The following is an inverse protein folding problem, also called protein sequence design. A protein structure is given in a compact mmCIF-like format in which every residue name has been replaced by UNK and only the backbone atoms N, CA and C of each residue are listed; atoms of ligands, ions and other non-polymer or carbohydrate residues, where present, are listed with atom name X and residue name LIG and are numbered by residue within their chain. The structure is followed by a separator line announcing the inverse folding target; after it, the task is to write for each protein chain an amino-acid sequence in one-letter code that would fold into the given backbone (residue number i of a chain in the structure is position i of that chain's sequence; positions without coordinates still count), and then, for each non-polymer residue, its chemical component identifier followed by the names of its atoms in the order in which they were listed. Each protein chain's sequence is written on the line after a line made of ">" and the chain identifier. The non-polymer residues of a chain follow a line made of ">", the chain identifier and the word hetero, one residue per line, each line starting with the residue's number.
data_IF_555024941933
#
_entry.id   IF_555024941933
#
_cell.length_a   1.000
_cell.length_b   1.000
_cell.length_c   1.000
_cell.angle_alpha   90.00
_cell.angle_beta   90.00
_cell.angle_gamma   90.00
#
_symmetry.space_group_name_H-M   'P 1'
#
loop_
_entity.id
_entity.type
_entity.pdbx_description
1 polymer ?
#
# COMPACT_ATOMS: atom_id res chain seq x y z
N UNK A 1 18.11 21.60 -16.92
CA UNK A 1 19.19 22.72 -15.85
C UNK A 1 19.05 22.77 -14.24
N UNK A 2 20.07 21.65 -13.26
CA UNK A 2 20.27 22.39 -12.34
C UNK A 2 20.79 23.22 -11.83
N UNK A 3 20.48 23.29 -10.53
CA UNK A 3 21.23 25.03 -9.63
C UNK A 3 22.36 24.60 -9.14
N UNK A 4 23.04 25.63 -9.48
CA UNK A 4 24.76 25.33 -9.33
C UNK A 4 25.10 26.06 -8.42
N UNK A 5 25.44 26.14 -7.13
CA UNK A 5 26.29 27.39 -6.59
C UNK A 5 26.83 28.38 -7.19
N UNK A 6 28.09 28.07 -7.83
CA UNK A 6 28.84 29.04 -8.45
C UNK A 6 28.23 30.04 -10.00
N UNK A 7 26.82 29.22 -10.57
CA UNK A 7 26.06 30.21 -10.82
C UNK A 7 25.03 31.09 -9.96
N UNK A 8 25.17 30.82 -8.31
CA UNK A 8 23.86 31.36 -7.63
C UNK A 8 25.09 32.73 -7.53
N UNK A 9 26.20 32.47 -6.76
CA UNK A 9 26.96 33.34 -6.21
C UNK A 9 27.37 34.32 -7.56
N UNK A 10 27.87 34.03 -8.78
CA UNK A 10 27.57 34.92 -9.32
C UNK A 10 26.48 35.92 -10.22
N UNK A 11 25.37 35.14 -9.82
CA UNK A 11 24.26 36.01 -10.53
C UNK A 11 23.30 36.99 -8.74
N UNK A 12 23.52 36.52 -7.83
CA UNK A 12 22.62 37.22 -6.78
C UNK A 12 23.33 37.57 -5.89
N UNK A 13 23.27 38.61 -5.15
CA UNK A 13 23.55 39.56 -3.86
C UNK A 13 22.59 39.18 -2.94
N UNK A 14 22.55 39.21 -1.65
CA UNK A 14 22.11 39.72 -0.22
C UNK A 14 21.71 40.44 0.06
N UNK A 15 20.27 41.01 0.25
CA UNK A 15 19.47 41.80 0.03
C UNK A 15 18.48 42.36 -1.45
N UNK A 16 19.08 41.65 -2.49
CA UNK A 16 17.72 41.55 -3.60
C UNK A 16 16.89 41.04 -3.95
N UNK A 17 15.83 41.52 -3.89
CA UNK A 17 14.53 41.37 -4.10
C UNK A 17 13.93 41.08 -5.39
N UNK A 18 12.66 40.44 -5.37
CA UNK A 18 11.74 39.70 -6.34
C UNK A 18 10.90 40.12 -6.73
N UNK A 19 10.20 40.53 -7.58
CA UNK A 19 8.53 40.73 -7.20
C UNK A 19 7.55 39.95 -6.90
N UNK A 20 8.00 38.69 -7.52
CA UNK A 20 7.70 37.19 -7.72
C UNK A 20 8.22 36.36 -7.78
N UNK A 21 7.96 35.19 -7.72
CA UNK A 21 8.42 33.54 -8.24
C UNK A 21 8.72 33.51 -9.74
N UNK A 22 7.87 34.03 -10.42
CA UNK A 22 8.53 33.74 -11.64
C UNK A 22 9.53 34.78 -11.71
N UNK A 23 10.09 35.59 -11.43
CA UNK A 23 11.18 36.69 -11.49
C UNK A 23 12.37 36.11 -11.25
N UNK A 24 12.38 35.72 -9.85
CA UNK A 24 13.29 34.50 -9.41
C UNK A 24 13.70 33.66 -9.77
N UNK A 25 12.95 32.94 -10.58
CA UNK A 25 13.01 31.92 -11.29
C UNK A 25 13.63 31.96 -12.94
N UNK A 26 13.23 33.13 -13.49
CA UNK A 26 13.63 33.84 -15.04
C UNK A 26 15.30 33.86 -14.25
N UNK A 27 15.47 35.10 -13.45
CA UNK A 27 17.13 35.54 -13.08
C UNK A 27 17.65 33.84 -12.21
N UNK A 28 17.51 32.68 -12.02
CA UNK A 28 18.36 31.78 -11.82
C UNK A 28 18.16 31.10 -13.06
N UNK A 29 17.67 31.78 -13.96
CA UNK A 29 17.30 30.56 -15.55
C UNK A 29 16.93 29.28 -14.98
N UNK A 30 15.49 29.39 -14.51
CA UNK A 30 14.64 28.15 -14.31
C UNK A 30 13.77 28.18 -14.59
N UNK A 31 12.46 27.35 -15.01
CA UNK A 31 11.08 27.23 -15.64
C UNK A 31 10.65 27.49 -14.75
N UNK A 32 9.76 28.15 -14.09
CA UNK A 32 8.25 28.32 -13.59
C UNK A 32 7.54 26.87 -13.76
N UNK A 33 7.66 26.45 -12.34
CA UNK A 33 6.15 25.32 -12.08
C UNK A 33 5.28 25.73 -11.44
N UNK A 34 4.36 24.73 -11.35
CA UNK A 34 2.97 24.83 -10.58
C UNK A 34 2.90 23.85 -9.92
N UNK A 35 1.99 23.78 -8.74
CA UNK A 35 1.20 23.15 -8.04
C UNK A 35 2.50 22.35 -6.93
N UNK A 36 2.42 21.37 -6.92
CA UNK A 36 3.89 20.65 -6.46
C UNK A 36 5.05 20.60 -6.77
N UNK A 37 5.11 21.22 -8.26
CA UNK A 37 6.37 21.35 -8.73
C UNK A 37 6.91 22.67 -8.29
N UNK A 38 5.86 24.10 -7.98
CA UNK A 38 6.79 25.09 -7.54
C UNK A 38 6.84 24.70 -5.94
N UNK A 39 6.78 24.08 -5.33
CA UNK A 39 7.08 24.23 -3.97
C UNK A 39 8.25 23.04 -3.80
N UNK A 40 8.53 21.46 -4.55
CA UNK A 40 9.75 21.44 -4.87
C UNK A 40 10.67 22.20 -5.36
N UNK A 41 10.75 22.67 -6.14
CA UNK A 41 11.07 23.84 -6.66
C UNK A 41 12.04 25.02 -5.67
N UNK A 42 11.01 25.54 -4.73
CA UNK A 42 11.73 26.71 -4.09
C UNK A 42 12.06 25.58 -3.09
N UNK A 43 11.87 24.65 -2.24
CA UNK A 43 12.81 23.74 -1.33
C UNK A 43 14.47 23.45 -2.12
N UNK A 44 14.09 23.22 -3.55
CA UNK A 44 15.92 23.42 -4.15
C UNK A 44 15.71 24.49 -3.85
N UNK A 45 15.63 26.27 -4.34
CA UNK A 45 16.61 26.95 -4.12
C UNK A 45 16.66 27.46 -2.68
N UNK A 46 15.59 26.98 -1.61
CA UNK A 46 16.22 27.45 -0.05
C UNK A 46 17.22 26.75 0.15
N UNK A 47 17.70 25.67 -0.57
CA UNK A 47 18.58 24.65 -0.41
C UNK A 47 20.06 25.66 -0.32
N UNK A 48 20.13 26.58 -0.97
CA UNK A 48 21.56 27.49 -1.80
C UNK A 48 21.64 29.14 -1.23
N UNK A 49 20.45 29.22 -0.51
CA UNK A 49 19.66 31.03 0.17
C UNK A 49 18.77 30.59 1.13
N UNK A 50 18.44 31.52 1.88
CA UNK A 50 17.43 32.14 2.80
C UNK A 50 16.75 33.14 2.00
N UNK A 51 15.23 32.28 1.93
CA UNK A 51 14.71 33.93 1.79
C UNK A 51 13.32 34.48 2.46
N UNK A 52 13.26 35.69 2.52
CA UNK A 52 11.80 36.07 3.09
C UNK A 52 10.91 36.37 2.30
N UNK A 53 9.63 36.22 2.59
CA UNK A 53 8.69 36.52 1.62
C UNK A 53 7.91 37.70 2.34
N UNK A 54 7.45 38.18 1.54
CA UNK A 54 6.61 39.82 1.76
C UNK A 54 5.75 39.69 0.99
N UNK A 55 4.50 39.66 1.17
CA UNK A 55 3.88 39.20 0.35
C UNK A 55 4.02 38.31 -0.99
N UNK A 56 3.88 38.83 -2.18
CA UNK A 56 4.64 37.84 -2.98
C UNK A 56 5.75 38.10 -3.56
N UNK A 57 6.33 39.04 -2.83
CA UNK A 57 8.07 39.49 -3.18
C UNK A 57 8.77 38.61 -2.36
N UNK A 58 10.32 38.46 -2.84
CA UNK A 58 11.32 37.48 -2.13
C UNK A 58 12.07 38.27 -2.26
N UNK A 59 12.84 38.58 -0.97
CA UNK A 59 14.17 38.98 -0.52
C UNK A 59 15.25 38.09 -0.27
N UNK A 60 16.28 38.31 -0.57
CA UNK A 60 17.36 36.95 0.18
C UNK A 60 18.35 37.43 1.00
N UNK A 61 17.99 36.81 2.00
CA UNK A 61 18.47 36.61 3.45
C UNK A 61 20.01 36.53 3.76
N UNK A 62 20.22 35.46 2.98
CA UNK A 62 22.12 34.97 3.21
C UNK A 62 22.57 33.96 1.74
N UNK A 63 23.27 33.69 1.07
CA UNK A 63 23.58 32.70 0.07
C UNK A 63 24.07 31.63 1.07
N UNK A 64 23.94 30.43 1.42
CA UNK A 64 25.47 29.49 1.54
C UNK A 64 26.09 29.51 0.86
N UNK A 65 27.51 29.07 1.86
CA UNK A 65 28.63 29.01 1.34
C UNK A 65 28.73 27.36 1.00
N UNK A 66 27.57 26.47 1.36
CA UNK A 66 27.92 25.15 1.06
C UNK A 66 26.03 24.72 0.76
N UNK A 67 25.57 24.23 -0.08
CA UNK A 67 23.96 23.89 -0.14
C UNK A 67 23.58 23.13 1.21
N UNK A 68 22.45 23.45 1.70
CA UNK A 68 21.69 22.29 2.46
C UNK A 68 21.73 21.20 1.53
N UNK A 69 21.87 20.11 2.50
CA UNK A 69 21.39 18.84 2.35
C UNK A 69 19.73 18.77 1.33
N UNK A 70 20.15 18.01 0.41
CA UNK A 70 18.85 17.83 -0.08
C UNK A 70 18.04 16.58 0.83
N UNK A 71 16.90 17.29 0.98
CA UNK A 71 16.24 16.23 2.06
C UNK A 71 15.40 15.35 1.07
N UNK A 72 15.92 14.27 1.40
CA UNK A 72 15.57 13.15 0.30
C UNK A 72 14.23 13.01 0.24
N UNK A 73 13.42 12.54 -0.85
CA UNK A 73 11.98 12.53 -0.28
C UNK A 73 11.57 11.07 -0.24
N UNK A 74 11.72 11.08 1.40
CA UNK A 74 11.61 9.81 2.38
C UNK A 74 10.42 9.22 2.94
N UNK A 75 9.56 9.20 2.22
CA UNK A 75 8.13 9.50 3.03
C UNK A 75 8.27 8.05 2.19
N UNK A 76 8.56 7.78 0.89
CA UNK A 76 8.37 6.45 0.24
C UNK A 76 9.84 5.77 0.19
N UNK A 77 10.99 6.07 0.37
CA UNK A 77 11.77 5.30 0.38
C UNK A 77 11.84 4.74 1.60
N UNK A 78 11.65 5.32 2.58
CA UNK A 78 11.69 4.27 4.31
C UNK A 78 11.40 2.90 4.19
N UNK A 79 9.91 2.77 3.65
CA UNK A 79 9.32 1.64 3.73
C UNK A 79 10.03 0.22 2.81
N UNK A 80 9.82 1.19 1.37
CA UNK A 80 10.25 0.44 0.72
C UNK A 80 11.24 -0.44 0.47
N UNK A 81 12.71 0.17 0.78
CA UNK A 81 13.85 -0.66 1.11
C UNK A 81 13.77 -1.80 1.96
N UNK A 82 13.39 -1.31 2.91
CA UNK A 82 12.93 -2.50 4.47
C UNK A 82 11.80 -3.80 3.69
N UNK A 83 10.89 -3.25 2.79
CA UNK A 83 10.01 -4.13 2.37
C UNK A 83 10.99 -5.28 1.82
N UNK A 84 11.65 -4.55 0.47
CA UNK A 84 12.53 -5.23 -0.61
C UNK A 84 13.48 -5.98 0.29
N UNK A 85 14.15 -5.78 1.11
CA UNK A 85 14.91 -6.56 1.81
C UNK A 85 14.62 -7.64 2.64
N UNK A 86 13.21 -7.75 3.06
CA UNK A 86 12.50 -8.63 3.79
C UNK A 86 12.16 -9.74 2.77
N UNK A 87 11.10 -9.32 1.88
CA UNK A 87 10.90 -9.81 0.77
C UNK A 87 11.52 -10.75 0.14
N UNK A 88 12.83 -10.03 0.13
CA UNK A 88 13.80 -10.69 -1.39
C UNK A 88 14.59 -11.69 0.04
N UNK A 89 14.65 -11.36 1.16
CA UNK A 89 15.31 -12.57 2.29
C UNK A 89 14.04 -14.26 2.54
N UNK A 90 12.80 -13.65 2.35
CA UNK A 90 11.87 -15.00 2.38
C UNK A 90 12.33 -15.67 0.87
N UNK A 91 12.05 -14.81 -0.28
CA UNK A 91 12.15 -15.52 -1.53
C UNK A 91 13.22 -16.28 -1.47
N UNK A 92 14.59 -15.64 -0.90
CA UNK A 92 15.97 -16.59 -0.66
C UNK A 92 15.68 -17.71 -0.21
N UNK A 93 15.09 -17.76 1.01
CA UNK A 93 15.09 -18.91 1.67
C UNK A 93 13.83 -20.04 0.64
N UNK A 94 13.03 -19.46 0.48
CA UNK A 94 12.23 -20.82 -0.40
C UNK A 94 12.84 -20.91 -1.65
N UNK A 95 13.91 -20.53 -2.03
CA UNK A 95 15.06 -20.77 -2.99
C UNK A 95 15.71 -22.14 -2.62
N UNK A 96 16.29 -22.01 -1.53
CA UNK A 96 17.02 -22.98 -1.00
C UNK A 96 16.46 -23.59 -0.38
N UNK A 97 15.53 -23.97 -0.63
CA UNK A 97 14.55 -25.02 0.29
C UNK A 97 13.76 -25.90 -0.81
N UNK A 98 13.55 -24.90 -2.21
CA UNK A 98 13.13 -25.90 -3.08
C UNK A 98 13.95 -26.89 -3.99
N UNK A 99 13.20 -27.23 -4.35
CA UNK A 99 14.47 -28.30 -5.72
C UNK A 99 14.58 -28.07 -7.14
N UNK A 100 13.55 -27.34 -7.14
CA UNK A 100 13.64 -25.96 -8.54
C UNK A 100 13.91 -24.42 -8.82
N UNK A 101 15.08 -24.17 -9.46
CA UNK A 101 15.55 -23.07 -9.46
C UNK A 101 14.90 -21.98 -10.12
N UNK A 102 13.03 -22.51 -10.37
CA UNK A 102 12.45 -21.34 -10.46
C UNK A 102 11.23 -21.17 -9.34
N UNK A 103 10.62 -20.47 -8.62
CA UNK A 103 9.73 -20.11 -8.21
C UNK A 103 8.64 -19.10 -8.81
N UNK A 104 7.74 -19.61 -8.96
CA UNK A 104 6.22 -19.10 -9.00
C UNK A 104 4.64 -19.36 -8.15
N UNK A 105 4.77 -18.08 -6.85
CA UNK A 105 3.90 -18.61 -6.17
C UNK A 105 2.96 -17.35 -6.05
N UNK A 106 1.70 -17.89 -5.77
CA UNK A 106 0.46 -17.11 -5.76
C UNK A 106 0.69 -16.61 -4.02
N UNK A 107 0.47 -15.06 -3.69
CA UNK A 107 0.69 -14.30 -2.40
C UNK A 107 -0.57 -14.35 -2.28
N UNK A 108 -1.44 -14.16 -0.87
CA UNK A 108 -2.79 -13.47 -0.47
C UNK A 108 -1.97 -12.42 -0.09
N UNK A 109 -2.92 -10.69 -0.04
CA UNK A 109 -1.97 -9.80 0.47
C UNK A 109 -1.76 -9.54 1.99
N UNK A 110 -2.94 -10.42 2.84
CA UNK A 110 -2.98 -11.07 4.53
C UNK A 110 -1.98 -11.37 4.71
N UNK A 111 -1.65 -12.82 4.10
CA UNK A 111 -0.03 -13.29 4.27
C UNK A 111 0.97 -12.73 4.11
N UNK A 112 1.39 -11.60 3.01
CA UNK A 112 2.31 -11.19 2.42
C UNK A 112 2.90 -9.71 3.39
N UNK A 113 1.66 -9.06 4.13
CA UNK A 113 2.17 -8.16 5.20
C UNK A 113 2.27 -8.49 6.25
N UNK A 114 1.46 -10.41 6.68
CA UNK A 114 1.87 -11.06 7.77
C UNK A 114 2.97 -11.14 8.26
N UNK A 115 3.68 -11.86 6.62
CA UNK A 115 5.42 -12.31 6.75
C UNK A 115 6.14 -11.69 6.76
N UNK A 116 5.86 -10.08 6.31
CA UNK A 116 7.04 -9.08 5.94
C UNK A 116 6.77 -8.49 7.63
N UNK A 117 6.14 -8.78 8.69
CA UNK A 117 6.05 -8.40 9.92
C UNK A 117 5.50 -6.92 9.88
N UNK A 118 4.86 -6.75 9.00
CA UNK A 118 3.93 -5.16 8.66
C UNK A 118 2.51 -5.39 9.67
N UNK A 119 2.42 -6.01 9.94
CA UNK A 119 0.90 -6.31 10.74
C UNK A 119 1.23 -7.62 11.93
N UNK A 120 0.14 -7.71 13.07
CA UNK A 120 0.04 -8.82 13.98
C UNK A 120 -0.77 -9.62 13.25
N UNK A 121 -0.98 -10.54 13.99
CA UNK A 121 -2.70 -11.70 13.85
C UNK A 121 -3.93 -10.66 13.99
N UNK A 122 -3.94 -9.64 14.66
CA UNK A 122 -4.96 -9.31 15.18
C UNK A 122 -5.88 -7.87 14.15
N UNK A 123 -5.07 -7.73 13.00
CA UNK A 123 -5.62 -7.28 11.90
C UNK A 123 -6.37 -8.26 10.55
N UNK A 124 -7.74 -8.51 10.83
CA UNK A 124 -7.99 -8.81 10.88
C UNK A 124 -9.48 -8.08 10.04
N UNK A 125 -10.74 -8.72 8.63
CA UNK A 125 -11.23 -7.79 7.96
C UNK A 125 -12.43 -7.82 9.09
N UNK A 126 -13.04 -8.67 9.64
CA UNK A 126 -14.39 -8.95 9.75
C UNK A 126 -14.84 -9.05 11.44
N UNK A 127 -15.88 -8.43 12.07
CA UNK A 127 -15.63 -8.70 13.42
C UNK A 127 -16.64 -9.58 13.79
N UNK A 128 -17.49 -9.92 12.86
CA UNK A 128 -18.09 -11.57 13.21
C UNK A 128 -17.34 -12.73 13.62
N UNK A 129 -16.24 -12.36 12.93
CA UNK A 129 -15.07 -13.62 13.16
C UNK A 129 -14.14 -14.01 14.10
N UNK A 130 -14.20 -12.19 15.22
CA UNK A 130 -13.45 -12.39 16.38
C UNK A 130 -13.63 -11.71 17.59
N UNK A 131 -14.86 -12.68 18.60
CA UNK A 131 -15.07 -12.48 19.43
C UNK A 131 -14.08 -11.04 20.49
N UNK A 132 -13.29 -11.77 20.43
CA UNK A 132 -12.07 -10.52 21.32
C UNK A 132 -12.27 -9.10 20.56
N UNK A 133 -11.81 -9.28 19.21
CA UNK A 133 -12.19 -7.40 19.09
C UNK A 133 -13.26 -6.75 19.27
N UNK A 134 -14.24 -7.53 18.91
CA UNK A 134 -15.68 -7.05 19.77
C UNK A 134 -15.67 -6.72 22.01
N UNK A 135 -15.30 -7.59 21.91
CA UNK A 135 -15.15 -7.23 23.30
C UNK A 135 -13.84 -6.09 23.78
N UNK A 136 -12.70 -6.23 23.47
CA UNK A 136 -11.96 -5.20 22.81
C UNK A 136 -12.73 -3.67 22.71
N UNK A 137 -13.06 -3.65 21.47
CA UNK A 137 -13.60 -2.22 20.99
C UNK A 137 -14.89 -1.66 21.78
N UNK A 138 -15.54 -2.60 22.66
CA UNK A 138 -16.52 -1.99 23.71
C UNK A 138 -15.34 -1.28 24.85
N UNK A 139 -14.75 -2.07 25.10
CA UNK A 139 -14.29 -1.70 26.48
C UNK A 139 -13.27 -0.32 26.28
N UNK A 140 -12.79 -0.24 24.93
CA UNK A 140 -11.95 0.64 24.62
C UNK A 140 -13.04 2.18 24.00
N UNK A 141 -14.54 1.87 23.60
CA UNK A 141 -14.99 2.60 23.30
C UNK A 141 -15.18 3.34 22.34
N UNK A 142 -14.89 2.02 21.20
CA UNK A 142 -14.49 2.20 19.73
C UNK A 142 -15.50 1.84 18.67
N UNK A 143 -16.55 2.38 18.11
CA UNK A 143 -17.70 1.51 17.00
C UNK A 143 -16.62 0.60 16.11
N UNK A 144 -17.50 -0.22 15.78
CA UNK A 144 -17.69 -1.22 14.87
C UNK A 144 -17.00 -0.53 13.72
N UNK A 145 -17.73 0.55 13.35
CA UNK A 145 -17.58 1.28 11.81
C UNK A 145 -16.20 2.24 11.60
N UNK A 146 -16.02 2.43 13.46
CA UNK A 146 -14.40 3.50 13.19
C UNK A 146 -13.33 2.02 12.68
N UNK A 147 -13.38 0.91 13.73
CA UNK A 147 -12.59 0.19 13.86
C UNK A 147 -12.68 -0.25 11.50
N UNK A 148 -13.65 -0.26 11.15
CA UNK A 148 -13.89 -1.17 9.60
C UNK A 148 -13.12 0.13 8.94
N UNK A 149 -13.27 1.48 9.26
CA UNK A 149 -13.08 2.53 8.14
C UNK A 149 -11.52 2.49 8.54
N UNK A 150 -10.57 1.80 10.16
CA UNK A 150 -9.10 2.16 9.86
C UNK A 150 -8.70 1.07 9.20
N UNK A 151 -9.56 -0.31 9.27
CA UNK A 151 -8.81 -0.89 8.60
C UNK A 151 -8.91 -1.27 7.02
N UNK A 152 -9.82 -0.60 6.22
CA UNK A 152 -9.77 -0.63 4.51
C UNK A 152 -8.61 0.34 4.56
N UNK A 153 -8.09 1.48 5.56
CA UNK A 153 -7.18 2.42 5.57
C UNK A 153 -5.88 2.07 5.49
N UNK A 154 -5.60 1.68 6.29
CA UNK A 154 -4.49 0.39 6.48
C UNK A 154 -3.92 -0.30 5.52
N UNK A 155 -4.85 -1.26 5.27
CA UNK A 155 -4.65 -2.17 4.57
C UNK A 155 -4.42 -1.66 3.42
N UNK A 156 -4.92 -0.39 2.52
CA UNK A 156 -4.83 0.55 1.45
C UNK A 156 -3.44 1.38 1.57
N UNK A 157 -2.79 1.54 2.82
CA UNK A 157 -1.99 1.89 2.90
C UNK A 157 -0.57 0.99 2.95
N UNK A 158 -0.52 -0.22 3.66
CA UNK A 158 0.08 -1.11 3.56
C UNK A 158 0.54 -1.79 1.68
N UNK A 159 -0.47 -2.17 1.39
CA UNK A 159 -1.04 -2.51 -0.23
C UNK A 159 -0.18 -1.79 -1.19
N UNK A 160 -0.31 0.26 -0.83
CA UNK A 160 0.66 1.38 -1.89
C UNK A 160 2.34 0.73 -1.52
N UNK A 161 2.99 0.26 -0.30
CA UNK A 161 3.74 0.03 0.26
C UNK A 161 4.86 -1.37 -0.28
N UNK A 162 3.71 -2.22 -0.56
CA UNK A 162 4.08 -3.75 -0.86
C UNK A 162 4.01 -3.61 -2.50
N UNK A 163 3.35 -2.71 -3.37
CA UNK A 163 3.07 -2.27 -4.71
C UNK A 163 4.16 -1.83 -5.31
N UNK A 164 4.64 -0.76 -4.31
CA UNK A 164 6.21 -0.02 -4.30
C UNK A 164 7.29 -0.68 -4.39
N UNK A 165 7.49 -1.35 -3.56
CA UNK A 165 8.16 -2.40 -3.62
C UNK A 165 8.62 -3.65 -4.18
N UNK A 166 7.46 -4.28 -4.90
CA UNK A 166 7.27 -5.14 -6.04
C UNK A 166 7.45 -4.88 -7.80
N UNK A 167 7.07 -3.82 -7.69
CA UNK A 167 7.41 -2.57 -8.86
C UNK A 167 8.94 -2.00 -9.30
N UNK A 168 9.61 -2.27 -7.94
CA UNK A 168 11.11 -2.28 -7.72
C UNK A 168 12.24 -2.95 -7.70
N UNK A 169 11.53 -4.12 -7.64
CA UNK A 169 12.28 -5.19 -7.75
C UNK A 169 12.03 -5.45 -9.45
N UNK A 170 11.00 -5.47 -9.79
CA UNK A 170 10.40 -5.66 -11.62
C UNK A 170 11.25 -4.74 -12.01
N UNK A 171 11.69 -3.24 -11.74
CA UNK A 171 12.41 -2.71 -12.62
C UNK A 171 13.80 -2.81 -12.54
N UNK A 172 14.30 -3.28 -11.53
CA UNK A 172 15.40 -4.07 -11.72
C UNK A 172 15.64 -5.32 -11.94
N UNK A 173 14.70 -6.23 -12.54
CA UNK A 173 14.84 -7.49 -13.06
C UNK A 173 15.13 -8.79 -12.17
N UNK A 174 14.89 -8.60 -11.21
CA UNK A 174 14.72 -9.30 -10.32
C UNK A 174 13.53 -10.27 -9.86
N UNK A 175 12.47 -10.26 -10.64
CA UNK A 175 11.65 -10.72 -10.30
C UNK A 175 10.04 -9.99 -11.30
N UNK A 176 8.90 -10.92 -11.86
CA UNK A 176 8.22 -10.79 -12.52
C UNK A 176 6.89 -10.63 -10.92
N UNK A 177 5.97 -9.79 -11.39
CA UNK A 177 4.57 -9.94 -10.48
C UNK A 177 3.63 -9.32 -11.48
N UNK A 178 2.56 -10.00 -10.80
CA UNK A 178 1.06 -9.54 -11.75
C UNK A 178 0.22 -9.96 -10.53
N UNK A 179 -0.94 -9.07 -10.53
CA UNK A 179 -2.42 -8.92 -10.04
C UNK A 179 -3.00 -9.59 -10.37
N UNK A 180 -3.82 -10.50 -10.02
CA UNK A 180 -4.35 -11.51 -10.73
C UNK A 180 -5.42 -11.98 -9.77
N UNK A 181 -7.25 -12.20 -10.20
CA UNK A 181 -7.89 -12.64 -9.83
C UNK A 181 -8.20 -14.28 -10.22
N UNK A 182 -8.19 -14.66 -8.28
CA UNK A 182 -8.69 -16.08 -7.99
C UNK A 182 -10.25 -16.50 -8.00
N UNK A 183 -10.91 -16.75 -8.66
CA UNK A 183 -11.92 -17.81 -8.76
C UNK A 183 -12.01 -18.57 -7.55
N UNK A 184 -12.34 -19.08 -6.64
CA UNK A 184 -12.67 -20.29 -5.88
C UNK A 184 -13.99 -20.42 -5.08
N UNK A 185 -13.72 -21.73 -5.02
CA UNK A 185 -14.92 -23.06 -3.88
C UNK A 185 -14.50 -23.46 -3.41
N UNK A 186 -15.23 -23.93 -2.71
CA UNK A 186 -14.84 -25.19 -1.46
C UNK A 186 -13.91 -26.12 -2.55
N UNK A 187 -12.43 -26.64 -2.50
CA UNK A 187 -12.00 -27.62 -3.11
C UNK A 187 -11.84 -26.97 -4.91
N UNK A 188 -12.28 -25.91 -5.05
CA UNK A 188 -11.68 -25.12 -6.88
C UNK A 188 -11.15 -24.18 -6.35
N UNK A 189 -10.13 -24.09 -6.96
CA UNK A 189 -9.70 -22.51 -7.54
C UNK A 189 -8.79 -22.57 -8.84
N UNK A 190 -8.99 -21.50 -9.62
CA UNK A 190 -8.34 -21.00 -10.47
C UNK A 190 -8.29 -19.23 -10.93
N UNK A 191 -7.71 -19.29 -12.11
CA UNK A 191 -7.61 -17.74 -12.36
C UNK A 191 -9.01 -17.59 -13.37
N UNK A 192 -9.02 -16.56 -13.47
CA UNK A 192 -10.03 -15.95 -13.66
C UNK A 192 -9.70 -15.84 -15.63
N UNK A 193 -10.46 -15.65 -16.52
CA UNK A 193 -10.26 -15.66 -18.22
C UNK A 193 -10.13 -13.66 -18.23
N UNK A 194 -9.73 -13.47 -19.53
CA UNK A 194 -9.48 -12.24 -19.62
C UNK A 194 -11.15 -12.10 -19.78
N UNK A 195 -12.08 -12.42 -20.07
CA UNK A 195 -13.66 -12.33 -20.42
C UNK A 195 -14.24 -12.38 -18.92
N UNK A 196 -13.73 -13.07 -18.11
CA UNK A 196 -14.05 -12.72 -16.78
C UNK A 196 -13.90 -12.17 -16.13
N UNK A 197 -12.36 -11.57 -16.06
CA UNK A 197 -11.86 -10.43 -15.53
C UNK A 197 -12.62 -9.33 -16.22
N UNK A 198 -13.19 -9.21 -17.15
CA UNK A 198 -13.94 -7.54 -18.17
C UNK A 198 -15.46 -7.44 -16.85
N UNK A 199 -15.64 -8.71 -17.43
CA UNK A 199 -17.11 -8.89 -16.31
C UNK A 199 -17.09 -8.76 -14.99
N UNK A 200 -16.29 -9.18 -14.16
CA UNK A 200 -16.13 -9.02 -13.11
C UNK A 200 -15.21 -7.45 -12.57
N UNK A 201 -15.10 -6.70 -13.02
CA UNK A 201 -14.68 -5.75 -13.36
C UNK A 201 -16.18 -4.20 -13.68
N UNK A 202 -16.99 -5.03 -14.65
CA UNK A 202 -18.02 -4.44 -14.67
C UNK A 202 -18.92 -4.61 -13.71
N UNK A 203 -19.25 -5.89 -13.08
CA UNK A 203 -20.07 -6.40 -12.15
C UNK A 203 -19.77 -4.87 -10.67
N UNK A 204 -18.36 -4.87 -10.41
CA UNK A 204 -17.83 -4.56 -9.60
C UNK A 204 -18.41 -3.01 -9.63
N UNK A 205 -18.30 -1.70 -10.63
CA UNK A 205 -18.42 -0.86 -10.80
C UNK A 205 -20.04 -0.86 -10.88
N UNK A 206 -21.00 -1.78 -11.69
CA UNK A 206 -22.51 -1.55 -11.55
C UNK A 206 -22.89 -1.82 -9.99
N UNK A 207 -22.09 -2.63 -9.21
CA UNK A 207 -22.76 -2.54 -7.66
C UNK A 207 -22.06 -1.10 -7.03
N UNK A 208 -21.26 -0.36 -7.40
CA UNK A 208 -20.85 1.08 -6.97
C UNK A 208 -21.96 1.72 -7.05
N UNK A 209 -22.57 1.76 -8.66
CA UNK A 209 -23.26 2.64 -9.05
C UNK A 209 -24.61 2.45 -8.08
N UNK A 210 -24.88 1.27 -8.30
CA UNK A 210 -26.57 0.75 -7.60
C UNK A 210 -26.14 1.74 -6.12
N UNK A 211 -25.30 2.36 -5.68
CA UNK A 211 -25.32 3.16 -4.22
C UNK A 211 -25.49 4.19 -4.90
N UNK A 212 -25.56 4.94 -5.91
CA UNK A 212 -25.85 6.41 -6.46
C UNK A 212 -27.48 6.48 -6.71
N UNK A 213 -28.09 5.15 -6.75
CA UNK A 213 -29.45 5.68 -6.97
C UNK A 213 -30.43 6.31 -6.57
N UNK A 214 -31.46 7.18 -6.61
CA UNK A 214 -32.02 7.75 -5.86
C UNK A 214 -33.12 6.76 -5.56
N UNK A 215 -33.50 5.83 -5.94
CA UNK A 215 -34.26 4.92 -5.22
C UNK A 215 -34.21 4.24 -4.02
N UNK A 216 -33.45 4.63 -2.87
CA UNK A 216 -33.40 4.08 -1.36
C UNK A 216 -34.34 4.67 -0.52
N UNK A 217 -35.53 4.94 -0.99
CA UNK A 217 -36.86 5.70 -0.12
C UNK A 217 -36.68 4.60 0.44
N UNK A 218 -36.08 4.05 1.75
CA UNK A 218 -36.42 3.50 2.94
C UNK A 218 -35.89 3.51 4.24
N UNK A 219 -34.94 4.00 4.53
CA UNK A 219 -33.51 4.05 5.23
C UNK A 219 -33.26 5.27 5.25
N UNK A 220 -33.65 6.59 4.99
CA UNK A 220 -32.63 7.86 4.70
C UNK A 220 -32.17 8.11 3.43
N UNK A 221 -32.03 9.81 2.98
CA UNK A 221 -32.26 10.41 2.15
C UNK A 221 -30.88 10.14 1.36
N UNK A 222 -30.98 10.02 -0.46
CA UNK A 222 -30.16 10.23 -1.10
C UNK A 222 -28.62 10.45 -0.09
N UNK A 223 -27.55 9.94 -0.54
CA UNK A 223 -26.13 9.82 0.03
C UNK A 223 -25.59 11.26 -0.07
N UNK A 224 -25.39 11.50 -1.31
CA UNK A 224 -24.85 12.84 -2.21
C UNK A 224 -25.76 13.36 -3.12
N UNK A 225 -26.76 14.62 -3.27
CA UNK A 225 -27.42 14.62 -4.42
C UNK A 225 -26.56 15.39 -5.26
N UNK A 226 -25.39 15.63 -5.35
CA UNK A 226 -24.07 16.43 -6.28
C UNK A 226 -22.81 16.01 -7.07
N UNK A 227 -22.56 14.51 -6.54
CA UNK A 227 -21.49 13.58 -7.05
C UNK A 227 -22.01 13.26 -8.75
N UNK A 228 -20.98 13.38 -9.55
CA UNK A 228 -21.15 13.28 -10.83
C UNK A 228 -20.64 11.25 -11.29
N UNK A 229 -19.88 10.95 -10.14
CA UNK A 229 -18.82 9.60 -9.54
C UNK A 229 -18.85 9.46 -8.14
N UNK A 230 -19.42 7.81 -8.47
CA UNK A 230 -19.50 7.52 -6.65
C UNK A 230 -18.31 6.18 -7.04
N UNK A 231 -17.33 6.38 -5.57
CA UNK A 231 -16.86 4.85 -5.57
C UNK A 231 -16.56 4.39 -4.90
N UNK A 232 -15.52 3.34 -4.44
CA UNK A 232 -15.45 2.10 -3.37
C UNK A 232 -15.58 2.77 -2.10
N UNK A 233 -14.54 4.00 -2.24
CA UNK A 233 -13.90 4.69 -1.16
C UNK A 233 -15.53 5.35 -0.61
N UNK A 234 -16.50 5.58 -0.99
CA UNK A 234 -17.66 6.38 -0.66
C UNK A 234 -18.41 5.44 0.05
N UNK A 235 -18.56 4.35 -0.34
CA UNK A 235 -19.15 3.07 -0.28
C UNK A 235 -18.84 2.22 1.15
N UNK A 236 -17.25 2.91 1.32
CA UNK A 236 -16.79 2.38 3.07
C UNK A 236 -17.20 4.32 3.53
N UNK A 237 -17.26 4.97 3.38
CA UNK A 237 -17.43 6.20 4.00
C UNK A 237 -19.04 6.36 4.54
N UNK A 238 -19.40 5.95 4.05
CA UNK A 238 -21.00 5.82 4.30
C UNK A 238 -21.16 4.36 4.90
N UNK A 239 -20.28 3.82 5.54
CA UNK A 239 -20.69 2.33 5.94
C UNK A 239 -21.36 1.16 5.27
N UNK A 240 -21.38 0.93 4.28
CA UNK A 240 -22.03 0.25 3.48
C UNK A 240 -21.32 -0.96 2.59
N UNK A 241 -20.39 -1.21 3.43
CA UNK A 241 -19.12 -2.53 2.63
C UNK A 241 -19.43 -3.72 2.72
N UNK A 242 -20.58 -3.64 3.53
CA UNK A 242 -21.11 -5.63 3.63
C UNK A 242 -22.42 -5.22 3.06
N UNK A 243 -22.92 -4.77 2.67
CA UNK A 243 -24.18 -4.47 1.70
C UNK A 243 -23.46 -4.40 0.23
N UNK A 244 -22.83 -3.82 -0.04
CA UNK A 244 -21.56 -3.85 -1.33
C UNK A 244 -21.08 -5.50 -1.71
N UNK A 245 -20.35 -5.88 -0.24
CA UNK A 245 -20.21 -7.26 -1.15
C UNK A 245 -21.08 -8.59 -0.91
N UNK A 246 -22.65 -8.06 -0.68
CA UNK A 246 -23.67 -8.92 -0.45
C UNK A 246 -24.29 -8.79 -1.77
N UNK A 247 -24.41 -7.48 -2.34
CA UNK A 247 -24.59 -7.60 -3.94
C UNK A 247 -23.60 -7.95 -4.94
N UNK A 248 -22.91 -7.79 -4.40
CA UNK A 248 -21.57 -8.32 -4.94
C UNK A 248 -21.75 -9.77 -5.48
N UNK A 249 -21.71 -10.60 -4.32
CA UNK A 249 -22.00 -12.15 -3.75
C UNK A 249 -22.37 -12.46 -4.98
N UNK A 250 -24.27 -11.78 -4.75
CA UNK A 250 -25.17 -12.20 -5.83
C UNK A 250 -24.96 -12.56 -7.27
N UNK A 251 -24.47 -11.36 -7.60
CA UNK A 251 -24.11 -11.19 -9.14
C UNK A 251 -22.95 -12.20 -9.55
N UNK A 252 -22.02 -12.40 -8.81
CA UNK A 252 -20.98 -13.60 -8.53
C UNK A 252 -21.86 -14.79 -8.52
N UNK A 253 -22.50 -15.11 -7.96
CA UNK A 253 -23.58 -16.62 -7.83
C UNK A 253 -24.30 -16.81 -8.71
N UNK A 254 -24.52 -15.45 -9.63
CA UNK A 254 -25.41 -15.95 -11.11
C UNK A 254 -24.74 -15.96 -12.23
N UNK A 255 -23.54 -15.65 -12.16
CA UNK A 255 -22.30 -15.78 -13.45
C UNK A 255 -21.72 -17.35 -13.34
N UNK A 256 -21.08 -17.47 -11.76
CA UNK A 256 -20.28 -18.50 -11.81
C UNK A 256 -20.69 -19.65 -10.81
N UNK A 257 -21.96 -19.26 -10.17
CA UNK A 257 -22.83 -20.21 -9.48
C UNK A 257 -22.59 -20.39 -7.93
N UNK A 258 -23.58 -20.52 -6.92
CA UNK A 258 -23.54 -20.28 -5.67
C UNK A 258 -21.84 -20.90 -4.63
N UNK A 259 -21.75 -20.21 -4.00
CA UNK A 259 -20.33 -20.37 -3.37
C UNK A 259 -19.17 -19.96 -3.55
N UNK A 260 -18.80 -19.78 -4.85
CA UNK A 260 -17.92 -19.03 -5.56
C UNK A 260 -17.71 -17.74 -4.94
N UNK A 261 -16.13 -17.21 -4.75
CA UNK A 261 -15.85 -16.06 -4.35
C UNK A 261 -14.60 -15.54 -5.14
N UNK A 262 -14.65 -14.39 -5.33
CA UNK A 262 -13.75 -13.93 -6.16
C UNK A 262 -12.42 -13.29 -5.46
N UNK A 263 -11.34 -12.80 -5.30
CA UNK A 263 -9.89 -12.97 -4.56
C UNK A 263 -8.93 -12.51 -5.52
N UNK A 264 -8.63 -10.72 -5.01
CA UNK A 264 -7.28 -10.53 -5.54
C UNK A 264 -6.14 -11.27 -4.80
N UNK A 265 -5.05 -11.60 -5.61
CA UNK A 265 -3.49 -12.21 -5.65
C UNK A 265 -2.80 -11.46 -5.94
N UNK A 266 -1.34 -11.68 -5.84
CA UNK A 266 0.04 -11.39 -6.16
C UNK A 266 0.30 -12.90 -6.86
N UNK A 267 0.89 -12.51 -7.88
CA UNK A 267 1.65 -13.65 -8.35
C UNK A 267 3.25 -13.43 -8.77
N UNK A 268 3.95 -14.16 -7.91
CA UNK A 268 5.49 -13.62 -8.11
C UNK A 268 6.37 -14.65 -8.58
N UNK A 269 6.72 -14.52 -9.84
CA UNK A 269 7.72 -15.15 -10.31
C UNK A 269 9.28 -14.96 -10.29
N UNK A 270 10.42 -15.34 -10.29
CA UNK A 270 11.25 -15.56 -10.00
C UNK A 270 12.27 -16.23 -10.10
N UNK A 271 13.77 -16.15 -10.55
CA UNK A 271 14.62 -17.65 -10.20
C UNK A 271 15.76 -17.48 -9.14
N UNK A 272 16.00 -18.61 -8.72
CA UNK A 272 17.55 -18.64 -7.56
C UNK A 272 19.03 -17.61 -7.75
N UNK A 273 18.86 -17.50 -8.94
CA UNK A 273 19.78 -16.44 -9.63
C UNK A 273 19.47 -14.71 -9.85
N UNK A 274 18.42 -14.89 -9.90
CA UNK A 274 17.60 -13.26 -9.63
C UNK A 274 17.32 -12.83 -8.22
N UNK A 275 17.03 -13.84 -7.45
CA UNK A 275 17.20 -13.44 -6.15
C UNK A 275 18.27 -13.41 -5.53
N UNK A 276 19.47 -14.14 -5.75
CA UNK A 276 21.16 -13.73 -5.68
C UNK A 276 21.20 -12.10 -5.99
N UNK A 277 21.07 -11.79 -7.13
CA UNK A 277 21.32 -10.22 -7.68
C UNK A 277 20.06 -9.58 -6.92
N UNK A 278 19.08 -9.72 -6.37
CA UNK A 278 18.36 -8.89 -5.31
C UNK A 278 19.01 -8.78 -4.25
N UNK A 279 19.72 -9.97 -3.80
CA UNK A 279 20.20 -10.05 -2.52
C UNK A 279 21.18 -9.53 -1.99
N UNK A 280 22.45 -8.95 -3.23
CA UNK A 280 23.34 -8.45 -3.13
C UNK A 280 23.08 -7.03 -3.15
N UNK A 281 21.84 -6.36 -4.31
CA UNK A 281 21.15 -5.05 -4.09
C UNK A 281 20.94 -4.41 -3.38
N UNK A 282 19.88 -5.24 -2.10
CA UNK A 282 19.01 -4.86 -1.06
C UNK A 282 20.18 -4.74 -0.20
N UNK A 283 20.01 -3.57 0.77
CA UNK A 283 20.97 -3.31 2.27
C UNK A 283 20.83 -4.31 2.98
N UNK A 284 21.70 -4.47 2.86
CA UNK A 284 21.89 -5.87 4.07
C UNK A 284 21.80 -5.11 5.64
N UNK A 285 20.87 -5.15 6.37
CA UNK A 285 20.39 -5.33 7.82
C UNK A 285 21.72 -6.09 8.55
N UNK A 286 21.87 -6.06 9.62
CA UNK A 286 23.44 -6.91 10.57
C UNK A 286 21.94 -8.15 10.91
N UNK A 287 21.22 -7.63 11.39
CA UNK A 287 19.32 -8.59 11.62
C UNK A 287 18.99 -9.09 10.96
N UNK A 288 18.28 -9.92 9.99
CA UNK A 288 16.35 -9.83 9.72
C UNK A 288 15.58 -9.50 10.55
N UNK A 289 15.53 -9.28 12.05
CA UNK A 289 15.31 -9.68 13.25
C UNK A 289 14.87 -7.79 13.60
N UNK A 290 15.49 -7.04 13.23
CA UNK A 290 16.12 -5.49 13.37
C UNK A 290 15.52 -5.08 11.91
N UNK A 291 15.54 -5.41 11.34
CA UNK A 291 14.77 -4.99 9.47
C UNK A 291 13.23 -5.20 9.98
N UNK A 292 12.98 -5.99 10.36
CA UNK A 292 11.37 -6.41 11.06
C UNK A 292 10.47 -5.26 12.12
N UNK A 293 11.69 -5.43 12.61
CA UNK A 293 11.39 -4.60 14.39
C UNK A 293 11.43 -2.93 13.35
N UNK A 294 11.99 -2.42 12.66
CA UNK A 294 12.18 -1.60 12.47
C UNK A 294 11.13 -0.87 11.65
N UNK A 295 10.80 -2.13 10.40
CA UNK A 295 9.51 -2.03 9.19
C UNK A 295 8.30 -1.30 10.18
N UNK A 296 8.33 -2.36 10.95
CA UNK A 296 7.06 -2.29 12.18
C UNK A 296 6.91 -1.15 13.04
N UNK A 297 7.91 -0.68 13.17
CA UNK A 297 7.52 1.20 14.12
C UNK A 297 7.38 1.96 13.16
N UNK A 298 8.41 2.11 12.08
CA UNK A 298 7.95 2.83 10.91
C UNK A 298 6.35 2.73 10.48
N UNK A 299 6.10 1.60 10.16
CA UNK A 299 4.35 2.03 9.60
C UNK A 299 3.52 2.18 10.84
N UNK A 300 3.71 2.16 12.37
CA UNK A 300 2.83 2.60 13.17
C UNK A 300 3.04 4.10 13.67
N UNK A 301 4.46 4.45 13.10
CA UNK A 301 4.52 5.85 13.39
C UNK A 301 3.86 6.62 11.92
N UNK A 302 3.90 5.81 11.03
CA UNK A 302 3.81 6.78 9.64
C UNK A 302 1.91 6.75 9.73
N UNK A 303 1.26 5.28 10.22
CA UNK A 303 -0.07 5.90 10.41
C UNK A 303 -0.50 6.68 11.29
N UNK A 304 0.26 6.87 12.56
CA UNK A 304 -0.74 8.23 13.69
C UNK A 304 0.07 9.72 13.50
N UNK A 305 1.19 9.46 11.95
CA UNK A 305 0.80 10.81 11.42
C UNK A 305 -0.39 10.94 10.09
N UNK A 306 -0.49 9.79 9.41
CA UNK A 306 -1.31 9.55 8.05
C UNK A 306 -2.64 10.83 8.14
N UNK A 307 -2.41 11.80 7.51
CA UNK A 307 -3.42 12.78 6.99
C UNK A 307 -4.71 11.72 6.46
N UNK A 308 -4.47 10.94 5.74
CA UNK A 308 -5.66 10.14 5.47
C UNK A 308 -6.44 9.58 6.21
N UNK A 309 -5.80 9.08 7.65
CA UNK A 309 -6.20 7.84 8.39
C UNK A 309 -6.95 9.31 9.67
N UNK A 310 -6.33 10.71 9.68
CA UNK A 310 -6.93 11.20 10.66
C UNK A 310 -8.40 11.86 9.76
N UNK A 311 -8.65 11.94 8.92
CA UNK A 311 -9.68 12.58 7.55
C UNK A 311 -10.66 11.54 7.61
N UNK A 312 -10.60 10.60 7.83
CA UNK A 312 -11.29 9.60 7.29
C UNK A 312 -12.77 9.38 7.68
N UNK A 313 -13.24 9.90 8.89
CA UNK A 313 -14.32 9.75 10.19
C UNK A 313 -14.34 9.36 11.57
N UNK A 314 -13.97 10.88 12.14
CA UNK A 314 -14.26 11.21 13.45
C UNK A 314 -13.15 10.61 14.35
N UNK A 315 -12.23 9.58 14.08
CA UNK A 315 -11.09 8.65 14.81
C UNK A 315 -10.68 9.97 15.75
N UNK A 316 -10.86 9.95 16.91
CA UNK A 316 -9.60 10.59 17.55
C UNK A 316 -8.67 9.79 17.49
N UNK A 317 -7.78 10.78 17.79
CA UNK A 317 -5.52 10.21 17.89
C UNK A 317 -5.68 9.10 18.97
N UNK A 318 -6.71 9.22 20.26
CA UNK A 318 -6.32 7.73 21.05
C UNK A 318 -6.62 6.66 20.35
N UNK A 319 -7.79 6.94 20.03
CA UNK A 319 -8.89 5.66 18.99
C UNK A 319 -8.10 4.90 18.26
N UNK A 320 -7.11 5.90 17.40
CA UNK A 320 -6.11 5.37 16.34
C UNK A 320 -5.10 4.97 16.75
N UNK A 321 -4.88 5.58 17.62
CA UNK A 321 -3.62 5.15 18.41
C UNK A 321 -4.01 3.00 19.27
N UNK A 322 -5.18 3.44 19.71
CA UNK A 322 -5.28 1.80 20.20
C UNK A 322 -5.48 0.90 19.19
N UNK A 323 -6.07 1.38 18.09
CA UNK A 323 -6.24 0.68 17.05
C UNK A 323 -5.45 0.25 16.11
N UNK A 324 -3.82 1.06 16.14
CA UNK A 324 -2.79 0.44 15.78
C UNK A 324 -2.22 -0.27 16.82
N UNK A 325 -2.21 0.29 17.76
CA UNK A 325 -1.45 -0.78 18.90
C UNK A 325 -2.24 -2.12 19.33
N UNK A 326 -3.27 -2.48 18.90
CA UNK A 326 -4.15 -3.65 18.69
C UNK A 326 -4.43 -4.42 17.41
N UNK A 327 -3.91 -3.59 16.32
CA UNK A 327 -4.03 -4.52 14.86
C UNK A 327 -2.39 -4.52 14.16
N UNK A 328 -1.94 -3.24 14.48
CA UNK A 328 -0.29 -3.23 13.58
C UNK A 328 0.39 -3.12 14.05
N UNK A 329 0.96 -2.87 15.60
CA UNK A 329 1.77 -2.82 16.35
C UNK A 329 2.09 -4.87 16.49
N UNK A 330 3.40 -5.09 16.63
CA UNK A 330 3.99 -6.59 17.10
C UNK A 330 4.68 -6.08 18.33
N UNK A 331 4.46 -7.38 19.12
CA UNK A 331 5.16 -7.15 20.62
C UNK A 331 6.14 -7.77 20.25
N UNK A 332 7.07 -7.40 21.16
CA UNK A 332 8.36 -7.77 21.02
C UNK A 332 8.69 -9.51 21.57
N UNK A 333 7.82 -9.77 21.95
CA UNK A 333 7.93 -11.40 22.34
C UNK A 333 7.23 -12.29 20.94
N UNK A 334 6.14 -11.56 19.98
CA UNK A 334 5.99 -12.62 19.06
C UNK A 334 6.50 -12.30 17.75
N UNK A 335 7.31 -11.34 17.72
CA UNK A 335 8.54 -11.50 16.57
C UNK A 335 9.29 -12.84 16.15
N UNK A 336 9.51 -13.32 17.16
CA UNK A 336 10.23 -15.03 16.80
C UNK A 336 9.10 -15.68 16.12
N UNK A 337 8.19 -15.79 16.12
CA UNK A 337 6.83 -16.15 15.42
C UNK A 337 6.62 -15.83 13.85
N UNK A 338 6.55 -14.51 13.88
CA UNK A 338 6.66 -13.51 13.06
C UNK A 338 8.60 -14.07 11.96
N UNK A 339 9.56 -13.97 12.69
CA UNK A 339 10.87 -14.56 12.15
C UNK A 339 11.09 -15.96 11.97
N UNK A 340 10.24 -16.96 12.72
CA UNK A 340 10.30 -18.28 12.32
C UNK A 340 9.90 -18.31 11.08
N UNK A 341 8.36 -17.61 10.37
CA UNK A 341 7.71 -17.59 9.21
C UNK A 341 8.05 -17.59 8.46
N UNK A 342 9.40 -16.27 8.60
CA UNK A 342 10.51 -15.51 7.41
C UNK A 342 11.25 -16.60 7.25
N UNK A 343 12.25 -16.82 8.48
CA UNK A 343 13.09 -17.92 8.00
C UNK A 343 12.97 -19.25 7.74
N UNK A 344 11.65 -20.02 7.92
CA UNK A 344 11.92 -21.30 7.33
C UNK A 344 10.38 -21.08 6.30
N UNK A 345 10.94 -20.04 5.06
CA UNK A 345 9.23 -20.01 4.42
C UNK A 345 8.27 -20.18 4.31
N UNK A 346 7.98 -21.12 5.42
CA UNK A 346 6.52 -21.52 6.04
C UNK A 346 5.35 -20.61 5.53
N UNK A 347 5.78 -18.87 5.56
CA UNK A 347 4.87 -17.95 5.18
C UNK A 347 4.57 -17.99 3.96
N UNK A 348 5.62 -18.07 2.73
CA UNK A 348 5.01 -18.25 1.34
C UNK A 348 4.84 -19.34 0.88
N UNK A 349 5.16 -20.60 1.78
CA UNK A 349 5.25 -22.10 1.57
C UNK A 349 3.76 -22.28 1.72
N UNK A 350 3.19 -21.75 2.73
CA UNK A 350 1.56 -21.62 2.54
C UNK A 350 0.37 -20.81 1.44
N UNK A 351 1.35 -19.93 1.28
CA UNK A 351 0.95 -19.42 -0.60
C UNK A 351 1.17 -20.24 -1.23
N UNK A 352 0.03 -21.11 -1.63
CA UNK A 352 0.34 -22.07 -2.57
C UNK A 352 1.15 -21.84 -3.93
N UNK A 353 2.06 -22.82 -3.56
CA UNK A 353 2.95 -23.06 -4.97
C UNK A 353 2.33 -23.65 -5.57
N UNK A 354 2.32 -22.94 -7.23
CA UNK A 354 1.67 -23.18 -8.32
C UNK A 354 1.12 -25.06 -9.19
N UNK A 355 2.69 -25.41 -8.35
CA UNK A 355 2.54 -27.05 -8.90
C UNK A 355 1.97 -27.59 -7.55
N UNK A 356 1.38 -27.83 -6.61
CA UNK A 356 0.01 -28.21 -5.62
C UNK A 356 -1.00 -27.55 -6.14
N UNK A 357 -1.67 -26.46 -7.00
CA UNK A 357 -2.64 -26.11 -7.87
C UNK A 357 -2.82 -27.21 -8.53
N UNK A 358 -1.75 -26.95 -9.66
CA UNK A 358 -1.77 -28.00 -10.61
C UNK A 358 -2.28 -29.61 -10.48
N UNK A 359 -1.75 -30.21 -8.70
CA UNK A 359 -2.01 -31.23 -8.66
C UNK A 359 -3.15 -31.44 -7.63
N UNK A 360 -3.21 -30.70 -7.41
CA UNK A 360 -4.89 -30.73 -6.78
C UNK A 360 -6.20 -30.19 -7.30
N UNK A 361 -6.36 -29.09 -8.80
CA UNK A 361 -7.37 -28.47 -9.00
C UNK A 361 -7.31 -28.63 -10.65
N UNK A 362 -6.95 -29.68 -11.31
CA UNK A 362 -6.75 -29.72 -12.77
C UNK A 362 -9.08 -30.00 -12.93
N UNK A 363 -9.69 -29.11 -13.44
CA UNK A 363 -11.29 -28.94 -13.62
C UNK A 363 -10.80 -29.89 -15.37
N UNK A 364 -10.24 -31.28 -15.54
CA UNK A 364 -10.28 -31.68 -16.91
C UNK A 364 -11.37 -31.06 -17.58
N UNK A 365 -11.06 -30.54 -19.14
CA UNK A 365 -12.04 -30.16 -19.82
C UNK A 365 -12.80 -31.29 -21.11
N UNK A 366 -12.98 -32.31 -20.02
CA UNK A 366 -13.57 -33.96 -20.49
C UNK A 366 -14.59 -34.04 -19.99
N UNK A 367 -15.91 -33.23 -20.23
CA UNK A 367 -17.16 -33.53 -20.29
C UNK A 367 -18.03 -32.57 -21.28
N UNK A 368 -17.55 -32.27 -22.55
CA UNK A 368 -19.11 -32.44 -23.30
C UNK A 368 -17.78 -32.67 -24.97
N UNK A 369 -17.74 -34.01 -25.12
CA UNK A 369 -17.83 -34.52 -26.47
C UNK A 369 -18.67 -36.13 -26.55
#
# INVERSE_FOLDING_TARGET
>A
MELNLSKITATLSVGQQFKNYNELCSTLHLAPKGGNGKKLQMQEIERFMSLEKQGHKFIIKEIYSTPKEKKANKRNIKYKDLIEYLLVQQLYELTRNNESENIDIICWFDNLTFNLSMRNENFVRSLADNPLLQEWLSDNNISPDICQTFYYGARHMLKSYIDTALRSLEKNYELGFKKEQLLMKSGHSRFLTEEESNWYREAVKETIDSFNAPSLIGFGKPLIKEKEYFTLKDVILHKKIDDFYERLSEKIADYFGDGFRIYEVYRISTTSKLIDYAKNRVSSYEELLAGAITLNGLLCDGMKESKFLLAQNKITPEQRKALIDWMIAIDANDYEKHIDALLNGKGLRDALVIEEITKYFLWKEDQQS
#
